data_IF_550414050017
#
_entry.id   IF_550414050017
#
_cell.length_a   1.000
_cell.length_b   1.000
_cell.length_c   1.000
_cell.angle_alpha   90.00
_cell.angle_beta   90.00
_cell.angle_gamma   90.00
#
_symmetry.space_group_name_H-M   'P 1'
#
loop_
_entity.id
_entity.type
_entity.pdbx_description
1 polymer ?
#
# COMPACT_ATOMS: atom_id res chain seq x y z
N UNK A 1 33.85 1.06 35.73
CA UNK A 1 34.11 -0.39 35.03
C UNK A 1 35.03 -1.35 34.53
N UNK A 2 35.87 -0.27 33.83
CA UNK A 2 37.04 -0.86 33.39
C UNK A 2 38.12 -1.21 34.42
N UNK A 3 38.08 -0.72 35.29
CA UNK A 3 39.18 -0.30 36.54
C UNK A 3 39.01 -1.41 37.66
N UNK A 4 37.55 -1.77 37.85
CA UNK A 4 37.13 -3.38 38.44
C UNK A 4 37.37 -4.73 37.95
N UNK A 5 37.37 -4.47 36.43
CA UNK A 5 37.32 -5.84 35.83
C UNK A 5 38.83 -6.11 35.54
N UNK A 6 39.85 -4.97 35.27
CA UNK A 6 41.63 -5.03 35.47
C UNK A 6 41.80 -5.47 36.65
N UNK A 7 41.35 -4.91 38.01
CA UNK A 7 41.30 -5.80 38.86
C UNK A 7 41.22 -7.14 39.73
N UNK A 8 40.01 -7.66 38.81
CA UNK A 8 39.62 -9.11 39.19
C UNK A 8 40.32 -9.75 38.09
N UNK A 9 40.92 -9.34 36.64
CA UNK A 9 41.70 -10.29 36.23
C UNK A 9 43.13 -10.48 36.56
N UNK A 10 43.71 -9.06 37.24
CA UNK A 10 45.15 -9.44 38.03
C UNK A 10 44.82 -10.00 39.21
N UNK A 11 43.35 -10.43 39.56
CA UNK A 11 43.62 -11.61 40.63
C UNK A 11 43.97 -12.86 40.37
N UNK A 12 43.25 -12.55 38.78
CA UNK A 12 42.89 -14.10 38.18
C UNK A 12 43.94 -14.89 37.63
N UNK A 13 45.00 -13.80 37.03
CA UNK A 13 46.30 -14.04 37.03
C UNK A 13 47.38 -14.32 37.64
N UNK A 14 47.20 -13.41 38.96
CA UNK A 14 47.44 -13.78 40.25
C UNK A 14 47.79 -15.00 40.43
N UNK A 15 46.34 -15.57 40.86
CA UNK A 15 45.99 -17.09 40.92
C UNK A 15 46.74 -18.19 39.82
N UNK A 16 46.52 -17.83 38.72
CA UNK A 16 47.03 -18.86 38.11
C UNK A 16 49.10 -18.56 37.41
N UNK A 17 49.22 -17.91 38.35
CA UNK A 17 50.82 -18.05 38.70
C UNK A 17 51.30 -19.03 39.75
N UNK A 18 50.17 -18.14 40.83
CA UNK A 18 50.88 -19.12 42.02
C UNK A 18 50.58 -21.02 42.13
N UNK A 19 49.41 -20.98 41.15
CA UNK A 19 49.11 -22.36 41.10
C UNK A 19 50.55 -23.12 40.02
N UNK A 20 51.00 -22.90 39.24
CA UNK A 20 52.20 -23.04 38.03
C UNK A 20 53.32 -22.94 39.31
N UNK A 21 53.67 -22.59 40.37
CA UNK A 21 54.60 -22.48 41.14
C UNK A 21 54.86 -23.82 41.84
N UNK A 22 55.91 -25.11 41.43
CA UNK A 22 55.83 -26.02 42.20
C UNK A 22 56.16 -25.41 43.51
N UNK A 23 57.42 -24.79 44.16
CA UNK A 23 57.38 -24.27 45.40
C UNK A 23 56.53 -23.50 46.89
N UNK A 24 55.02 -23.44 46.16
CA UNK A 24 53.68 -23.52 47.13
C UNK A 24 53.58 -24.26 47.39
N UNK A 25 53.18 -24.19 48.62
CA UNK A 25 51.86 -25.60 49.63
C UNK A 25 51.17 -25.58 48.90
N UNK A 26 50.39 -26.81 49.38
CA UNK A 26 49.10 -27.59 48.97
C UNK A 26 48.16 -26.50 49.60
N UNK A 27 47.94 -26.01 50.81
CA UNK A 27 46.91 -25.03 51.45
C UNK A 27 46.83 -24.20 50.76
N UNK A 28 48.06 -23.37 50.62
CA UNK A 28 47.66 -22.02 49.56
C UNK A 28 47.21 -22.24 48.00
N UNK A 29 47.59 -23.03 47.41
CA UNK A 29 46.91 -23.69 46.56
C UNK A 29 45.54 -24.15 46.47
N UNK A 30 45.47 -24.91 47.41
CA UNK A 30 43.73 -24.72 47.54
C UNK A 30 42.84 -23.58 47.69
N UNK A 31 43.52 -22.67 49.07
CA UNK A 31 43.11 -21.14 48.71
C UNK A 31 42.86 -20.20 47.70
N UNK A 32 43.87 -20.20 46.88
CA UNK A 32 44.46 -19.59 45.75
C UNK A 32 42.88 -20.58 44.19
N UNK A 33 42.66 -21.73 44.33
CA UNK A 33 41.62 -22.09 43.81
C UNK A 33 39.89 -21.67 44.60
N UNK A 34 40.01 -21.29 45.65
CA UNK A 34 38.87 -21.25 46.12
C UNK A 34 38.36 -19.77 45.66
N UNK A 35 39.66 -18.87 45.91
CA UNK A 35 39.40 -17.61 45.73
C UNK A 35 39.33 -17.22 44.22
N UNK A 36 39.52 -18.21 43.30
CA UNK A 36 39.49 -18.07 41.75
C UNK A 36 38.05 -18.45 41.17
N UNK A 37 37.43 -19.43 42.23
CA UNK A 37 35.99 -19.87 42.29
C UNK A 37 34.77 -18.66 42.81
N UNK A 38 35.57 -18.09 43.76
CA UNK A 38 34.35 -16.68 43.75
C UNK A 38 34.80 -15.54 42.94
N UNK A 39 36.11 -15.38 42.16
CA UNK A 39 36.32 -14.26 41.77
C UNK A 39 35.13 -14.36 40.21
N UNK A 40 35.72 -15.61 39.54
CA UNK A 40 35.35 -15.78 38.40
C UNK A 40 34.16 -15.81 37.69
N UNK A 41 33.28 -15.71 38.82
CA UNK A 41 31.58 -15.17 38.37
C UNK A 41 31.18 -13.79 38.23
N UNK A 42 32.36 -12.90 39.35
CA UNK A 42 32.40 -11.83 39.21
C UNK A 42 32.89 -10.99 37.82
N UNK A 43 33.91 -11.75 37.43
CA UNK A 43 34.35 -11.55 35.97
C UNK A 43 33.44 -11.58 34.95
N UNK A 44 32.67 -13.14 34.92
CA UNK A 44 31.39 -13.06 33.82
C UNK A 44 30.52 -12.46 34.01
N UNK A 45 30.06 -12.10 35.39
CA UNK A 45 29.11 -10.79 35.34
C UNK A 45 29.35 -9.49 34.87
N UNK A 46 30.68 -9.19 34.85
CA UNK A 46 31.48 -7.90 34.22
C UNK A 46 31.06 -7.81 32.52
N UNK A 47 31.58 -9.12 32.07
CA UNK A 47 31.45 -9.24 30.72
C UNK A 47 30.21 -8.97 30.23
N UNK A 48 29.66 -9.95 30.80
CA UNK A 48 27.70 -9.93 30.45
C UNK A 48 27.15 -8.49 30.75
N UNK A 49 27.62 -7.81 31.56
CA UNK A 49 27.31 -6.15 31.85
C UNK A 49 27.41 -5.49 30.26
N UNK A 50 28.89 -5.67 30.20
CA UNK A 50 29.60 -4.91 29.48
C UNK A 50 29.08 -5.61 27.78
N UNK A 51 28.49 -6.72 27.42
CA UNK A 51 27.87 -6.87 26.36
C UNK A 51 26.34 -6.38 26.21
N UNK A 52 25.61 -6.45 27.35
CA UNK A 52 24.04 -6.06 27.01
C UNK A 52 24.14 -4.35 27.10
N UNK A 53 25.24 -3.75 27.75
CA UNK A 53 25.36 -2.32 27.98
C UNK A 53 25.95 -1.85 26.07
N UNK A 54 26.92 -2.74 25.70
CA UNK A 54 27.31 -2.49 23.96
C UNK A 54 26.27 -2.72 23.31
N UNK A 55 25.25 -3.54 23.36
CA UNK A 55 23.55 -3.60 22.75
C UNK A 55 22.97 -2.10 22.67
N UNK A 56 23.05 -1.93 24.15
CA UNK A 56 21.77 -1.00 24.32
C UNK A 56 22.61 0.90 23.83
N UNK A 57 23.87 0.67 23.73
CA UNK A 57 24.52 1.82 22.95
C UNK A 57 24.27 1.71 21.43
N UNK A 58 24.58 0.90 21.34
CA UNK A 58 23.88 0.56 19.55
C UNK A 58 22.89 1.04 19.06
N UNK A 59 21.35 0.81 19.81
CA UNK A 59 20.42 1.61 19.88
C UNK A 59 20.52 2.81 20.09
N UNK A 60 21.34 3.25 20.65
CA UNK A 60 21.47 4.66 21.16
C UNK A 60 22.71 5.84 19.87
N UNK A 61 23.78 4.91 19.10
CA UNK A 61 24.10 5.38 17.80
C UNK A 61 23.31 5.27 16.62
N UNK A 62 22.39 3.96 16.37
CA UNK A 62 21.19 4.58 15.66
C UNK A 62 20.45 5.70 15.73
N UNK A 63 20.14 5.44 16.75
CA UNK A 63 18.78 7.36 16.95
C UNK A 63 19.63 8.33 16.76
N UNK A 64 20.87 8.51 16.51
CA UNK A 64 21.83 9.63 15.99
C UNK A 64 22.13 9.72 14.58
N UNK A 65 22.46 8.21 14.16
CA UNK A 65 22.25 8.41 12.89
C UNK A 65 21.21 8.62 12.20
N UNK A 66 19.97 8.27 12.54
CA UNK A 66 18.28 8.70 12.12
C UNK A 66 18.34 10.09 12.61
N UNK A 67 19.04 10.95 13.76
CA UNK A 67 19.10 12.08 13.86
C UNK A 67 19.46 13.27 12.49
N UNK A 68 20.83 12.54 12.94
CA UNK A 68 21.62 13.32 11.27
C UNK A 68 20.97 12.97 9.99
N UNK A 69 20.29 11.59 9.76
CA UNK A 69 19.90 11.23 8.32
C UNK A 69 18.36 12.68 8.12
N UNK A 70 17.68 12.75 9.87
CA UNK A 70 16.86 14.09 9.45
C UNK A 70 17.16 15.66 9.23
N UNK A 71 18.81 15.70 9.83
CA UNK A 71 19.23 16.88 9.57
C UNK A 71 19.49 16.92 8.59
N UNK A 72 20.37 15.92 7.63
CA UNK A 72 20.67 16.11 6.09
C UNK A 72 19.08 16.28 4.91
N UNK A 73 18.22 15.94 5.94
CA UNK A 73 16.97 16.22 4.84
C UNK A 73 16.32 17.04 4.76
N UNK A 74 16.27 17.95 5.96
CA UNK A 74 15.68 19.26 6.27
C UNK A 74 16.60 20.37 4.88
N UNK A 75 17.50 19.44 4.90
CA UNK A 75 18.65 20.64 4.00
C UNK A 75 17.91 20.58 2.52
N UNK A 76 18.13 19.79 2.35
CA UNK A 76 18.01 18.79 1.24
C UNK A 76 16.52 19.90 0.92
N UNK A 77 15.48 19.55 1.23
CA UNK A 77 13.86 19.54 1.40
C UNK A 77 13.46 21.22 0.84
N UNK A 78 14.38 22.04 1.90
CA UNK A 78 14.49 23.31 1.72
C UNK A 78 14.77 24.37 0.95
N UNK A 79 15.69 23.77 0.03
CA UNK A 79 16.80 23.57 -1.39
C UNK A 79 15.73 23.79 -2.77
N UNK A 80 14.99 22.98 -2.47
CA UNK A 80 14.05 22.68 -3.42
C UNK A 80 13.31 23.83 -4.11
N UNK A 81 12.92 24.06 -5.76
CA UNK A 81 11.92 24.92 -5.71
C UNK A 81 10.82 25.15 -5.64
N UNK A 82 9.84 26.04 -4.52
CA UNK A 82 8.61 25.81 -4.04
C UNK A 82 7.88 26.00 -5.29
N UNK A 83 7.78 26.54 -6.58
CA UNK A 83 7.13 26.47 -7.53
C UNK A 83 6.96 25.49 -8.24
N UNK A 84 8.17 24.49 -8.65
CA UNK A 84 7.88 23.31 -9.18
C UNK A 84 6.86 22.55 -8.18
N UNK A 85 6.95 22.21 -6.68
CA UNK A 85 5.92 21.50 -5.94
C UNK A 85 4.49 22.47 -6.17
N UNK A 86 4.33 23.66 -5.97
CA UNK A 86 2.97 24.37 -6.59
C UNK A 86 2.44 23.53 -8.23
N UNK A 87 3.31 23.79 -8.90
CA UNK A 87 3.05 23.96 -10.14
C UNK A 87 2.81 21.78 -10.43
N UNK A 88 3.15 21.30 -9.51
CA UNK A 88 2.77 19.92 -9.61
C UNK A 88 1.51 19.45 -8.74
N UNK A 89 1.05 20.39 -7.50
CA UNK A 89 -0.17 20.23 -7.10
C UNK A 89 -1.25 20.97 -7.30
N UNK A 90 -0.92 21.89 -8.13
CA UNK A 90 -1.92 22.87 -9.06
C UNK A 90 -2.66 21.82 -10.54
N UNK A 91 -1.57 21.08 -10.86
CA UNK A 91 -2.07 20.04 -12.09
C UNK A 91 -2.47 19.19 -11.22
N UNK A 92 -2.24 18.48 -10.64
CA UNK A 92 -2.96 17.67 -9.64
C UNK A 92 -4.77 17.86 -9.11
N UNK A 93 -4.72 18.96 -9.24
CA UNK A 93 -5.83 19.77 -8.82
C UNK A 93 -6.68 19.74 -9.25
N UNK A 94 -6.31 20.14 -10.60
CA UNK A 94 -7.04 20.65 -12.02
C UNK A 94 -7.41 18.60 -12.64
N UNK A 95 -6.19 18.40 -12.43
CA UNK A 95 -7.03 16.90 -13.20
C UNK A 95 -7.55 16.33 -12.06
N UNK A 96 -7.87 16.03 -11.06
CA UNK A 96 -8.83 15.95 -9.85
C UNK A 96 -10.38 15.85 -10.17
N UNK A 97 -10.55 16.88 -10.81
CA UNK A 97 -11.97 17.73 -11.62
C UNK A 97 -11.94 16.75 -12.90
N UNK A 98 -11.07 16.92 -13.98
CA UNK A 98 -10.64 16.49 -14.80
C UNK A 98 -11.26 14.87 -14.57
N UNK A 99 -10.64 14.35 -14.11
CA UNK A 99 -11.11 12.63 -13.96
C UNK A 99 -12.06 12.43 -13.13
N UNK A 100 -12.88 13.36 -12.83
CA UNK A 100 -14.56 13.19 -12.03
C UNK A 100 -15.76 13.40 -13.01
N UNK A 101 -15.30 14.23 -13.70
CA UNK A 101 -16.11 14.84 -15.41
C UNK A 101 -16.07 13.87 -16.13
N UNK A 102 -14.63 12.88 -16.78
CA UNK A 102 -14.50 12.34 -17.86
C UNK A 102 -15.41 11.09 -16.70
N UNK A 103 -15.41 10.66 -15.18
CA UNK A 103 -15.52 9.38 -15.15
C UNK A 103 -17.22 9.74 -15.37
N UNK A 104 -18.08 10.66 -15.20
CA UNK A 104 -19.43 11.05 -15.38
C UNK A 104 -19.75 10.63 -16.71
N UNK A 105 -18.87 11.38 -17.87
CA UNK A 105 -18.76 10.95 -19.07
C UNK A 105 -18.70 9.31 -20.05
N UNK A 106 -18.23 8.82 -18.91
CA UNK A 106 -17.78 7.53 -19.42
C UNK A 106 -19.07 6.70 -18.93
N UNK A 107 -19.52 7.29 -17.85
CA UNK A 107 -20.63 6.45 -17.39
C UNK A 107 -21.96 6.57 -17.84
N UNK A 108 -21.98 7.71 -18.65
CA UNK A 108 -23.34 8.18 -19.99
C UNK A 108 -22.86 7.35 -20.94
N UNK A 109 -21.58 7.72 -21.45
CA UNK A 109 -21.46 6.71 -22.47
C UNK A 109 -21.83 5.35 -22.62
N UNK A 110 -21.13 4.73 -21.57
CA UNK A 110 -21.24 2.94 -21.26
C UNK A 110 -23.04 2.51 -21.11
N UNK A 111 -23.84 3.63 -20.58
CA UNK A 111 -24.74 3.71 -20.04
C UNK A 111 -25.97 3.24 -21.60
N UNK A 112 -25.31 4.48 -22.58
CA UNK A 112 -26.32 4.87 -23.42
C UNK A 112 -25.89 3.69 -25.01
N UNK A 113 -24.44 3.17 -24.86
CA UNK A 113 -24.12 2.04 -25.91
C UNK A 113 -24.28 0.78 -25.26
N UNK A 114 -25.16 0.57 -23.91
CA UNK A 114 -25.11 -0.64 -23.40
C UNK A 114 -27.07 -1.00 -23.79
N UNK A 115 -27.36 0.33 -23.81
CA UNK A 115 -29.10 0.84 -24.02
C UNK A 115 -29.25 0.15 -25.16
N UNK A 116 -28.48 1.06 -26.31
CA UNK A 116 -28.82 0.68 -27.81
C UNK A 116 -28.45 -0.82 -28.46
N UNK A 117 -27.22 -1.24 -27.90
CA UNK A 117 -26.89 -2.58 -27.84
C UNK A 117 -28.14 -3.66 -27.28
N UNK A 118 -29.05 -3.47 -25.99
CA UNK A 118 -30.07 -4.30 -25.67
C UNK A 118 -31.23 -3.91 -26.70
N UNK A 119 -31.29 -2.46 -26.76
CA UNK A 119 -32.65 -1.97 -27.88
C UNK A 119 -32.83 -2.98 -28.73
N UNK A 120 -31.45 -2.61 -29.85
CA UNK A 120 -31.48 -3.76 -31.39
C UNK A 120 -32.01 -4.90 -30.90
N UNK A 121 -31.25 -5.48 -30.07
CA UNK A 121 -31.37 -7.28 -29.55
C UNK A 121 -32.64 -6.90 -29.37
N UNK A 122 -33.55 -6.94 -28.90
CA UNK A 122 -34.81 -6.84 -28.00
C UNK A 122 -35.97 -6.62 -29.10
N UNK A 123 -35.40 -5.68 -30.00
CA UNK A 123 -36.53 -4.97 -31.36
C UNK A 123 -36.07 -6.42 -32.04
N UNK A 124 -35.01 -7.03 -32.49
CA UNK A 124 -35.09 -8.24 -33.38
C UNK A 124 -36.09 -9.72 -32.65
N UNK A 125 -35.69 -9.61 -31.68
CA UNK A 125 -36.70 -11.08 -30.96
C UNK A 125 -38.40 -10.64 -30.53
N UNK A 126 -38.78 -9.65 -30.53
CA UNK A 126 -40.04 -8.66 -30.36
C UNK A 126 -40.60 -9.09 -32.22
N UNK A 127 -39.97 -8.57 -33.06
CA UNK A 127 -40.08 -8.79 -34.56
C UNK A 127 -40.23 -10.14 -34.90
N UNK A 128 -38.92 -11.32 -34.46
CA UNK A 128 -39.55 -12.88 -34.15
C UNK A 128 -40.36 -13.16 -33.74
N UNK A 129 -41.12 -12.59 -32.40
CA UNK A 129 -42.41 -13.75 -31.51
C UNK A 129 -43.11 -12.73 -31.29
N UNK A 130 -43.57 -11.51 -31.02
CA UNK A 130 -44.97 -10.90 -30.89
C UNK A 130 -44.76 -10.42 -32.63
N UNK A 131 -45.04 -10.97 -33.24
CA UNK A 131 -45.24 -10.21 -34.96
C UNK A 131 -46.93 -9.45 -34.83
N UNK A 132 -46.41 -8.46 -36.07
CA UNK A 132 -47.82 -7.80 -36.14
C UNK A 132 -48.22 -8.32 -37.70
N UNK A 133 -48.86 -9.07 -37.71
CA UNK A 133 -49.36 -9.52 -39.20
C UNK A 133 -50.71 -8.96 -39.22
N UNK A 134 -51.06 -7.91 -39.59
CA UNK A 134 -52.63 -7.44 -40.03
C UNK A 134 -53.63 -6.99 -38.63
N UNK A 135 -53.59 -5.69 -37.92
CA UNK A 135 -54.70 -5.53 -37.56
C UNK A 135 -54.64 -6.41 -36.08
N UNK A 136 -53.73 -7.93 -35.88
CA UNK A 136 -54.14 -8.28 -34.74
C UNK A 136 -51.95 -8.25 -34.21
N UNK A 137 -51.95 -7.91 -33.20
CA UNK A 137 -50.60 -8.00 -32.45
C UNK A 137 -50.94 -9.84 -32.09
N UNK A 138 -49.57 -10.68 -32.24
CA UNK A 138 -49.48 -11.70 -31.60
C UNK A 138 -48.96 -11.37 -30.56
N UNK A 139 -49.65 -11.20 -29.29
CA UNK A 139 -49.22 -10.93 -27.74
C UNK A 139 -48.86 -12.04 -26.99
N UNK A 140 -49.08 -13.33 -27.65
CA UNK A 140 -48.87 -14.84 -26.37
C UNK A 140 -47.65 -15.39 -27.68
N UNK A 141 -46.87 -16.19 -26.60
CA UNK A 141 -45.71 -17.27 -27.38
C UNK A 141 -46.66 -18.68 -26.99
N UNK A 142 -47.34 -19.64 -27.53
CA UNK A 142 -47.51 -20.75 -27.75
C UNK A 142 -46.81 -21.98 -26.84
N UNK A 143 -47.41 -22.64 -26.17
CA UNK A 143 -46.33 -23.74 -25.27
C UNK A 143 -45.39 -24.39 -26.19
N UNK A 144 -45.72 -25.03 -27.53
CA UNK A 144 -45.10 -25.51 -28.45
C UNK A 144 -43.62 -24.35 -28.72
N UNK A 145 -43.68 -23.52 -28.48
CA UNK A 145 -42.30 -22.47 -29.05
C UNK A 145 -41.93 -21.91 -27.63
N UNK A 146 -42.30 -22.15 -26.82
CA UNK A 146 -41.93 -21.70 -25.09
C UNK A 146 -40.58 -21.73 -24.81
N UNK A 147 -39.99 -23.27 -24.92
CA UNK A 147 -38.52 -23.79 -24.89
C UNK A 147 -37.56 -22.73 -25.91
N UNK A 148 -38.23 -23.06 -27.23
CA UNK A 148 -37.30 -22.12 -28.42
C UNK A 148 -37.20 -20.82 -28.16
N UNK A 149 -38.08 -20.07 -27.54
CA UNK A 149 -38.03 -18.74 -27.26
C UNK A 149 -37.33 -18.33 -25.62
N UNK A 150 -37.13 -19.51 -25.04
CA UNK A 150 -36.25 -18.98 -23.46
C UNK A 150 -34.87 -19.46 -23.88
N UNK A 151 -35.07 -20.48 -24.84
CA UNK A 151 -32.91 -20.42 -25.15
C UNK A 151 -33.06 -19.06 -26.21
N UNK A 152 -33.51 -18.95 -26.80
CA UNK A 152 -33.00 -17.51 -27.70
C UNK A 152 -32.82 -16.61 -26.48
N UNK A 153 -33.38 -16.22 -25.72
CA UNK A 153 -33.84 -15.15 -24.46
C UNK A 153 -32.44 -15.54 -23.79
N UNK A 154 -32.15 -16.51 -22.86
CA UNK A 154 -30.70 -17.00 -22.52
C UNK A 154 -29.44 -16.53 -23.57
N UNK A 155 -29.55 -17.08 -24.82
CA UNK A 155 -28.23 -16.84 -25.35
C UNK A 155 -28.19 -14.89 -25.60
N UNK A 156 -29.52 -14.82 -26.07
CA UNK A 156 -29.48 -12.83 -26.08
C UNK A 156 -28.81 -12.34 -24.97
N UNK A 157 -29.28 -12.77 -23.52
CA UNK A 157 -28.80 -12.75 -22.24
C UNK A 157 -27.25 -12.83 -22.07
N UNK A 158 -27.03 -13.98 -22.19
CA UNK A 158 -25.19 -13.87 -22.24
C UNK A 158 -24.52 -12.86 -22.91
N UNK A 159 -25.10 -13.09 -24.44
CA UNK A 159 -24.51 -11.97 -25.49
C UNK A 159 -24.13 -11.01 -24.61
N UNK A 160 -25.56 -10.18 -23.75
CA UNK A 160 -25.42 -8.99 -23.47
C UNK A 160 -24.87 -8.61 -22.50
N UNK A 161 -24.24 -9.72 -21.82
CA UNK A 161 -23.54 -9.31 -20.28
C UNK A 161 -22.18 -9.52 -20.63
N UNK A 162 -21.77 -10.15 -21.66
CA UNK A 162 -20.21 -9.82 -22.70
C UNK A 162 -20.46 -8.70 -23.18
N UNK A 163 -21.21 -8.04 -24.03
CA UNK A 163 -21.07 -6.49 -24.57
C UNK A 163 -20.75 -5.71 -23.87
N UNK A 164 -21.84 -5.75 -22.90
CA UNK A 164 -21.58 -4.62 -21.22
C UNK A 164 -20.12 -4.74 -20.85
N UNK A 165 -19.53 -6.18 -20.54
CA UNK A 165 -18.32 -6.32 -20.08
C UNK A 165 -17.15 -5.68 -20.85
N UNK A 166 -17.34 -5.26 -22.61
CA UNK A 166 -16.73 -4.63 -23.13
C UNK A 166 -16.40 -3.53 -22.97
N UNK A 167 -17.90 -2.97 -22.91
CA UNK A 167 -18.37 -1.54 -23.05
C UNK A 167 -17.40 -1.22 -21.86
N UNK A 168 -17.99 -1.18 -20.51
CA UNK A 168 -17.22 -1.11 -19.87
C UNK A 168 -15.57 -1.19 -19.12
N UNK A 169 -14.87 -2.65 -19.86
CA UNK A 169 -13.53 -2.52 -20.07
C UNK A 169 -12.78 -1.38 -21.11
N UNK A 170 -13.32 -0.70 -22.46
CA UNK A 170 -12.75 -0.10 -22.86
C UNK A 170 -13.13 1.55 -22.45
N UNK A 171 -14.51 1.76 -21.39
CA UNK A 171 -14.47 3.04 -20.98
C UNK A 171 -13.30 3.00 -19.42
N UNK A 172 -13.25 2.19 -18.82
CA UNK A 172 -11.76 2.08 -17.75
C UNK A 172 -10.58 2.29 -18.52
N UNK A 173 -10.25 1.69 -19.44
CA UNK A 173 -9.06 1.67 -20.17
C UNK A 173 -9.07 3.64 -20.54
N UNK A 174 -9.75 3.67 -20.96
CA UNK A 174 -9.83 5.57 -21.34
C UNK A 174 -9.31 6.48 -20.13
N UNK A 175 -9.99 6.07 -19.23
CA UNK A 175 -9.88 6.64 -17.92
C UNK A 175 -8.44 5.92 -17.06
N UNK A 176 -8.06 5.24 -17.24
CA UNK A 176 -6.96 4.58 -16.80
C UNK A 176 -5.46 5.33 -17.59
N UNK A 177 -5.67 5.37 -18.57
CA UNK A 177 -4.97 6.31 -19.85
C UNK A 177 -4.72 7.32 -19.00
N UNK A 178 -6.00 8.18 -18.95
CA UNK A 178 -5.96 9.32 -18.65
C UNK A 178 -5.17 9.92 -16.97
N UNK A 179 -5.41 8.79 -16.39
CA UNK A 179 -4.73 8.68 -14.73
C UNK A 179 -3.21 8.21 -14.82
N UNK A 180 -2.91 7.58 -15.85
CA UNK A 180 -1.41 7.11 -16.21
C UNK A 180 -1.05 8.10 -16.68
N UNK A 181 -1.24 9.11 -17.41
CA UNK A 181 -0.64 10.80 -17.86
C UNK A 181 -0.77 11.71 -16.66
N UNK A 182 -0.74 11.49 -15.49
CA UNK A 182 -1.20 12.23 -14.16
C UNK A 182 0.32 12.09 -13.97
N UNK A 183 1.22 10.81 -14.07
CA UNK A 183 2.45 10.31 -13.96
C UNK A 183 2.65 10.71 -12.20
N UNK A 184 1.67 10.14 -11.59
CA UNK A 184 1.62 9.86 -9.92
C UNK A 184 2.74 9.75 -9.46
N UNK A 185 3.81 8.94 -10.26
CA UNK A 185 5.31 8.07 -9.67
C UNK A 185 6.43 9.36 -9.71
N UNK A 186 5.96 10.27 -10.09
CA UNK A 186 6.81 11.71 -9.85
C UNK A 186 7.28 12.03 -8.23
N UNK A 187 5.68 11.34 -8.21
CA UNK A 187 5.70 12.35 -6.17
C UNK A 187 7.35 11.20 -5.43
N UNK A 188 7.97 10.16 -6.06
CA UNK A 188 9.11 9.84 -5.98
C UNK A 188 10.29 10.29 -5.69
N UNK A 189 10.22 11.21 -6.65
CA UNK A 189 11.75 12.37 -6.60
C UNK A 189 11.52 13.33 -5.53
N UNK A 190 10.12 13.69 -4.73
CA UNK A 190 9.87 13.94 -3.70
C UNK A 190 10.39 13.26 -2.01
N UNK A 191 10.06 12.28 -2.67
CA UNK A 191 10.50 11.04 -1.22
C UNK A 191 11.79 10.56 -1.08
N UNK A 192 12.33 10.75 -2.10
CA UNK A 192 14.16 10.51 -2.03
C UNK A 192 14.58 11.48 -1.48
N UNK A 193 14.04 12.59 -0.97
CA UNK A 193 14.49 13.84 -0.22
C UNK A 193 14.21 13.81 1.31
N UNK A 194 13.16 12.93 1.37
CA UNK A 194 13.10 12.22 2.99
C UNK A 194 14.02 12.19 4.22
N UNK A 195 14.31 11.73 5.06
CA UNK A 195 14.76 10.51 5.92
C UNK A 195 14.44 9.32 5.56
N UNK A 196 15.12 8.56 5.78
CA UNK A 196 14.99 7.15 5.87
C UNK A 196 13.88 6.09 6.49
N UNK A 197 13.41 6.95 7.78
CA UNK A 197 12.40 6.40 8.24
C UNK A 197 10.96 6.93 7.11
N UNK A 198 10.98 8.03 7.14
CA UNK A 198 9.83 8.91 6.37
C UNK A 198 9.42 8.23 4.55
N UNK A 199 10.89 8.19 4.57
CA UNK A 199 10.92 7.85 2.98
C UNK A 199 10.56 6.04 2.57
N UNK A 200 10.63 5.28 3.31
CA UNK A 200 10.38 4.11 3.69
C UNK A 200 9.07 3.77 3.89
N UNK A 201 8.22 4.50 4.69
CA UNK A 201 6.57 4.64 4.91
C UNK A 201 6.31 5.09 3.68
N UNK A 202 6.67 6.59 3.19
CA UNK A 202 5.94 6.54 2.41
C UNK A 202 6.32 5.92 0.73
N UNK A 203 7.00 5.57 0.79
CA UNK A 203 7.39 4.59 -0.44
C UNK A 203 6.30 3.41 -0.49
N UNK A 204 6.14 2.69 0.76
CA UNK A 204 5.33 1.67 0.96
C UNK A 204 3.87 2.02 0.59
N UNK A 205 3.28 3.11 0.91
CA UNK A 205 2.36 3.56 1.06
C UNK A 205 1.57 3.88 -0.42
N UNK A 206 2.59 4.62 -1.34
CA UNK A 206 2.58 5.01 -2.86
C UNK A 206 2.44 4.21 -3.92
N UNK A 207 3.48 2.57 -3.16
CA UNK A 207 3.52 1.91 -4.12
C UNK A 207 2.10 1.02 -4.07
N UNK A 208 1.39 0.53 -2.72
CA UNK A 208 0.47 0.46 -2.62
C UNK A 208 -0.81 1.28 -3.20
N UNK A 209 -0.49 1.85 -3.25
CA UNK A 209 -1.68 3.20 -3.76
C UNK A 209 -1.36 2.82 -5.79
N UNK A 210 -0.30 2.73 -5.70
CA UNK A 210 -0.21 3.06 -7.40
C UNK A 210 -0.69 1.22 -8.03
N UNK A 211 -0.02 0.54 -6.97
CA UNK A 211 -0.56 -0.83 -7.33
C UNK A 211 -1.70 -1.06 -7.57
N UNK A 212 -2.23 -0.60 -6.55
CA UNK A 212 -3.86 -0.60 -6.30
C UNK A 212 -4.84 0.25 -7.45
N UNK A 213 -4.23 1.10 -8.26
CA UNK A 213 -5.02 1.42 -9.50
C UNK A 213 -4.68 1.01 -10.27
N UNK A 214 -3.26 0.39 -10.63
CA UNK A 214 -3.31 -0.85 -12.06
C UNK A 214 -4.03 -1.94 -11.54
N UNK A 215 -4.33 -2.16 -10.36
CA UNK A 215 -5.19 -3.51 -10.27
C UNK A 215 -6.78 -3.11 -10.32
N UNK A 216 -7.38 -2.04 -9.44
CA UNK A 216 -8.26 -1.85 -10.34
C UNK A 216 -9.19 -1.02 -11.52
N UNK A 217 -7.95 -0.78 -12.41
CA UNK A 217 -8.33 -0.95 -14.19
C UNK A 217 -8.11 -2.21 -14.74
N UNK A 218 -7.06 -2.66 -14.40
CA UNK A 218 -6.63 -4.24 -15.23
C UNK A 218 -7.84 -5.30 -14.60
N UNK A 219 -8.16 -5.07 -13.52
CA UNK A 219 -8.96 -6.09 -13.02
C UNK A 219 -10.38 -5.97 -12.84
N UNK A 220 -11.27 -6.89 -13.45
CA UNK A 220 -12.65 -6.95 -12.96
C UNK A 220 -13.26 -6.60 -12.32
N UNK A 221 -12.65 -6.58 -10.81
CA UNK A 221 -12.96 -7.43 -9.66
C UNK A 221 -13.52 -5.85 -8.98
N UNK A 222 -14.97 -5.40 -8.61
CA UNK A 222 -15.65 -4.35 -7.82
C UNK A 222 -14.90 -4.94 -6.64
N UNK A 223 -13.96 -4.01 -5.66
CA UNK A 223 -14.03 -3.80 -4.53
C UNK A 223 -15.36 -2.71 -3.60
N UNK A 224 -16.37 -3.23 -2.99
CA UNK A 224 -17.42 -2.40 -2.75
C UNK A 224 -17.06 -2.90 -1.31
N UNK A 225 -17.34 -2.08 -0.39
CA UNK A 225 -16.96 -2.21 0.95
C UNK A 225 -17.89 -3.46 1.97
N UNK A 226 -19.02 -4.52 1.18
CA UNK A 226 -19.22 -5.59 1.68
C UNK A 226 -19.24 -6.60 1.01
N UNK A 227 -18.65 -6.38 -0.59
CA UNK A 227 -18.46 -8.18 -1.26
C UNK A 227 -18.10 -8.12 -2.34
N UNK A 228 -16.58 -8.57 -3.14
CA UNK A 228 -15.84 -8.78 -4.14
C UNK A 228 -16.18 -9.41 -5.01
N UNK A 229 -17.05 -8.95 -5.78
CA UNK A 229 -18.11 -9.44 -7.12
C UNK A 229 -16.92 -9.34 -8.89
N UNK A 230 -16.42 -10.22 -8.95
CA UNK A 230 -16.09 -10.77 -9.84
C UNK A 230 -17.08 -10.19 -11.06
N UNK A 231 -16.65 -9.28 -12.20
CA UNK A 231 -17.23 -9.27 -13.57
C UNK A 231 -18.11 -10.58 -14.21
N UNK A 232 -17.18 -11.44 -13.82
CA UNK A 232 -18.19 -13.37 -14.16
C UNK A 232 -19.54 -13.61 -13.43
N UNK A 233 -19.59 -12.89 -12.08
CA UNK A 233 -21.12 -12.87 -11.62
C UNK A 233 -22.02 -11.83 -12.00
N UNK A 234 -21.30 -11.37 -13.11
CA UNK A 234 -22.89 -10.55 -14.06
C UNK A 234 -23.89 -11.30 -15.04
N UNK A 235 -23.44 -12.34 -15.14
CA UNK A 235 -24.38 -13.35 -15.74
C UNK A 235 -25.31 -13.47 -14.21
N UNK A 236 -25.64 -13.57 -13.78
CA UNK A 236 -26.29 -13.97 -12.40
C UNK A 236 -27.60 -12.85 -12.83
N UNK A 237 -27.16 -11.61 -12.41
CA UNK A 237 -28.08 -10.60 -12.17
C UNK A 237 -29.34 -10.84 -13.78
N UNK A 238 -28.76 -10.64 -14.68
CA UNK A 238 -29.45 -11.18 -15.90
C UNK A 238 -29.81 -12.77 -16.15
N UNK A 239 -29.22 -13.82 -15.70
CA UNK A 239 -30.30 -14.96 -15.30
C UNK A 239 -31.42 -14.61 -14.30
N UNK A 240 -31.21 -14.07 -13.20
CA UNK A 240 -32.39 -13.77 -12.12
C UNK A 240 -33.34 -13.02 -12.91
N UNK A 241 -32.95 -11.76 -13.81
CA UNK A 241 -34.30 -11.60 -15.05
C UNK A 241 -34.63 -12.45 -15.83
N UNK A 242 -33.98 -13.21 -16.66
CA UNK A 242 -34.49 -14.51 -17.24
C UNK A 242 -35.57 -15.41 -16.32
N UNK A 243 -35.09 -15.45 -14.95
CA UNK A 243 -36.31 -16.70 -13.59
C UNK A 243 -37.13 -15.65 -13.44
N UNK A 244 -37.68 -14.17 -14.36
CA UNK A 244 -39.29 -14.01 -14.34
C UNK A 244 -40.29 -14.21 -15.41
N UNK A 245 -39.47 -14.96 -16.57
CA UNK A 245 -39.93 -15.52 -17.58
C UNK A 245 -39.91 -17.55 -17.24
N UNK A 246 -39.51 -17.73 -16.48
CA UNK A 246 -38.91 -18.79 -16.20
C UNK A 246 -40.25 -19.64 -14.83
N UNK A 247 -40.66 -18.35 -14.12
CA UNK A 247 -41.13 -19.06 -12.85
C UNK A 247 -42.41 -19.03 -13.10
N UNK A 248 -43.34 -18.16 -14.03
CA UNK A 248 -44.33 -17.96 -14.54
C UNK A 248 -44.90 -19.69 -15.05
N UNK A 249 -45.49 -20.35 -13.92
CA UNK A 249 -46.24 -21.76 -14.81
C UNK A 249 -47.52 -21.33 -15.35
N UNK A 250 -47.26 -20.66 -16.41
CA UNK A 250 -48.36 -20.13 -17.85
C UNK A 250 -47.32 -21.01 -18.82
N UNK A 251 -48.50 -21.99 -19.49
CA UNK A 251 -48.31 -22.70 -20.44
C UNK A 251 -47.52 -21.72 -21.51
N UNK A 252 -48.03 -20.38 -21.47
CA UNK A 252 -47.26 -19.44 -22.48
C UNK A 252 -47.10 -18.64 -22.13
N UNK A 253 -46.08 -17.53 -23.15
CA UNK A 253 -45.39 -15.85 -22.75
C UNK A 253 -46.49 -14.95 -22.79
N UNK A 254 -46.75 -14.35 -22.54
CA UNK A 254 -47.42 -13.05 -22.71
C UNK A 254 -46.24 -11.43 -23.12
N UNK A 255 -47.00 -11.01 -23.84
CA UNK A 255 -46.27 -9.57 -24.18
C UNK A 255 -45.74 -8.26 -22.90
N UNK A 256 -46.65 -8.79 -21.80
CA UNK A 256 -46.38 -8.20 -20.38
C UNK A 256 -45.30 -8.69 -19.85
N UNK A 257 -45.24 -9.49 -19.92
CA UNK A 257 -43.88 -10.53 -18.92
C UNK A 257 -42.71 -10.19 -19.95
N UNK A 258 -42.79 -10.59 -21.13
CA UNK A 258 -41.89 -9.69 -21.90
C UNK A 258 -41.05 -8.27 -21.45
N UNK A 259 -42.47 -7.45 -21.99
CA UNK A 259 -41.90 -5.96 -20.93
C UNK A 259 -41.83 -5.70 -20.08
N UNK A 260 -42.29 -6.43 -18.49
CA UNK A 260 -41.39 -6.85 -17.47
C UNK A 260 -39.78 -6.88 -17.88
N UNK A 261 -39.49 -8.51 -18.07
CA UNK A 261 -37.91 -8.84 -18.64
C UNK A 261 -37.15 -7.89 -19.11
N UNK A 262 -37.71 -6.88 -20.35
CA UNK A 262 -36.81 -5.98 -20.99
C UNK A 262 -36.70 -4.98 -19.71
N UNK A 263 -37.60 -4.22 -18.60
CA UNK A 263 -37.19 -3.06 -18.08
C UNK A 263 -36.27 -3.44 -16.75
N UNK A 264 -36.40 -5.40 -16.07
CA UNK A 264 -35.66 -5.98 -15.47
C UNK A 264 -34.45 -5.43 -15.74
N UNK A 265 -33.54 -6.54 -16.93
CA UNK A 265 -32.43 -6.45 -17.79
C UNK A 265 -31.95 -5.09 -17.74
N UNK A 266 -32.70 -3.98 -18.36
CA UNK A 266 -32.42 -2.47 -18.56
C UNK A 266 -31.95 -2.07 -16.74
N UNK A 267 -32.65 -2.36 -15.87
CA UNK A 267 -32.25 -1.51 -14.75
C UNK A 267 -31.23 -2.73 -13.73
N UNK A 268 -30.63 -3.65 -14.61
CA UNK A 268 -29.66 -4.22 -13.95
C UNK A 268 -28.14 -3.80 -14.53
N UNK A 269 -28.62 -3.56 -16.17
CA UNK A 269 -27.00 -2.79 -16.68
C UNK A 269 -26.76 -1.40 -15.86
N UNK A 270 -27.84 -0.96 -15.77
CA UNK A 270 -27.87 0.86 -14.86
C UNK A 270 -27.11 0.42 -13.88
N UNK A 271 -27.54 -0.63 -12.75
CA UNK A 271 -27.31 -0.94 -11.42
C UNK A 271 -25.58 -1.21 -11.56
N UNK A 272 -25.60 -1.98 -12.62
CA UNK A 272 -23.64 -2.53 -12.80
C UNK A 272 -23.16 -1.85 -13.10
N UNK A 273 -23.35 -0.63 -14.34
CA UNK A 273 -22.48 0.46 -14.54
C UNK A 273 -22.14 1.40 -13.60
N UNK A 274 -23.15 1.87 -12.60
CA UNK A 274 -23.04 2.42 -11.45
C UNK A 274 -22.49 2.03 -10.97
N UNK A 275 -22.76 1.06 -10.34
CA UNK A 275 -21.56 0.16 -9.49
C UNK A 275 -20.22 0.47 -9.86
N UNK A 276 -19.54 -0.26 -10.97
CA UNK A 276 -18.67 -0.37 -11.22
C UNK A 276 -18.01 0.77 -11.68
N UNK A 277 -18.71 2.06 -12.26
CA UNK A 277 -17.71 3.76 -12.61
C UNK A 277 -17.94 3.83 -11.69
N UNK A 278 -18.96 4.31 -10.70
CA UNK A 278 -18.64 5.05 -9.21
C UNK A 278 -17.29 4.68 -9.04
N UNK A 279 -17.61 2.93 -8.73
CA UNK A 279 -16.23 2.22 -7.60
C UNK A 279 -14.76 3.29 -7.78
N UNK A 280 -14.81 2.67 -9.79
CA UNK A 280 -13.26 3.48 -9.87
C UNK A 280 -13.12 4.32 -10.17
N UNK A 281 -14.11 5.56 -10.39
CA UNK A 281 -14.07 7.21 -10.21
C UNK A 281 -13.78 7.64 -8.91
N UNK A 282 -13.95 7.08 -7.76
CA UNK A 282 -13.83 7.10 -6.75
C UNK A 282 -12.57 6.72 -6.54
N UNK A 283 -12.08 5.86 -6.59
CA UNK A 283 -10.94 5.13 -5.88
C UNK A 283 -9.69 6.10 -6.67
N UNK A 284 -10.04 6.51 -7.85
CA UNK A 284 -8.74 7.26 -8.56
C UNK A 284 -8.83 8.63 -7.68
N UNK A 285 -10.14 9.23 -7.50
CA UNK A 285 -10.30 10.14 -7.38
C UNK A 285 -9.37 10.38 -5.68
N UNK A 286 -9.79 8.97 -4.76
CA UNK A 286 -9.09 9.00 -3.53
C UNK A 286 -7.89 8.86 -3.47
N UNK A 287 -7.37 8.53 -4.61
CA UNK A 287 -5.71 8.27 -4.75
C UNK A 287 -4.70 9.55 -5.22
N UNK A 288 -5.73 10.48 -5.98
CA UNK A 288 -5.21 11.53 -6.35
C UNK A 288 -5.32 12.41 -5.40
N UNK A 289 -6.00 12.78 -4.48
CA UNK A 289 -6.30 13.20 -3.42
C UNK A 289 -5.17 12.94 -2.12
N UNK A 290 -4.91 11.68 -2.28
CA UNK A 290 -3.33 11.10 -1.31
C UNK A 290 -2.34 11.74 -1.98
N UNK A 291 -1.94 11.67 -2.86
CA UNK A 291 -0.78 12.32 -3.32
C UNK A 291 -0.71 14.08 -3.21
N UNK A 292 -2.02 14.81 -3.64
CA UNK A 292 -2.35 16.09 -3.15
C UNK A 292 -2.22 15.94 -1.55
N UNK A 293 -2.62 15.51 -0.73
CA UNK A 293 -2.18 15.72 0.68
C UNK A 293 -0.77 15.49 1.23
N UNK A 294 0.15 14.46 0.10
CA UNK A 294 1.58 14.15 0.18
C UNK A 294 2.20 15.61 0.02
N UNK A 295 1.74 16.11 -1.09
CA UNK A 295 2.33 17.65 -1.72
C UNK A 295 2.22 18.43 -1.15
N UNK A 296 1.07 18.51 -0.13
CA UNK A 296 0.54 19.65 0.74
C UNK A 296 1.54 19.12 2.04
N UNK A 297 1.81 17.90 2.78
CA UNK A 297 2.57 18.20 4.07
C UNK A 297 4.33 18.66 3.73
N UNK A 298 4.50 17.97 2.21
CA UNK A 298 5.91 18.16 1.75
C UNK A 298 6.11 19.82 2.05
N UNK A 299 5.22 21.02 1.37
CA UNK A 299 4.97 22.19 1.29
C UNK A 299 4.85 22.43 2.55
N UNK A 300 4.37 21.80 3.59
CA UNK A 300 4.75 22.64 5.26
C UNK A 300 5.95 22.23 5.71
N UNK A 301 6.21 21.15 5.42
CA UNK A 301 7.65 21.20 5.95
C UNK A 301 8.81 21.83 5.27
N UNK A 302 8.43 21.75 4.28
CA UNK A 302 9.41 22.58 3.49
C UNK A 302 9.39 24.20 3.90
N UNK A 303 8.34 24.89 4.10
CA UNK A 303 8.50 26.48 4.36
C UNK A 303 8.83 26.21 6.10
N UNK A 304 8.35 25.37 7.00
CA UNK A 304 9.21 24.77 8.16
C UNK A 304 10.85 25.53 8.06
N UNK A 305 11.55 24.15 7.15
CA UNK A 305 12.26 24.20 7.01
C UNK A 305 13.52 25.53 6.45
N UNK A 306 12.69 26.25 5.88
CA UNK A 306 13.36 27.35 4.89
C UNK A 306 13.16 28.26 6.39
N UNK A 307 12.06 28.35 7.34
CA UNK A 307 12.67 29.41 8.70
C UNK A 307 13.67 29.19 9.74
N UNK A 308 14.27 28.06 9.21
CA UNK A 308 15.04 27.50 10.41
C UNK A 308 16.79 28.47 10.08
N UNK A 309 17.04 28.62 11.02
CA UNK A 309 18.15 30.25 10.96
C UNK A 309 19.55 29.15 10.55
N UNK A 310 20.55 29.73 9.81
CA UNK A 310 22.13 29.18 10.16
C UNK A 310 21.80 28.75 11.68
N UNK A 311 22.20 29.43 12.27
CA UNK A 311 22.39 29.45 13.88
C UNK A 311 21.98 27.85 14.55
N UNK A 312 20.71 27.96 14.12
CA UNK A 312 19.74 26.74 14.73
C UNK A 312 20.31 25.49 14.28
N UNK A 313 20.41 25.46 12.85
CA UNK A 313 21.13 24.02 11.83
C UNK A 313 22.46 24.29 12.33
N UNK A 314 23.51 24.87 12.58
CA UNK A 314 24.49 24.41 13.49
C UNK A 314 24.57 23.96 14.66
N UNK A 315 23.52 24.63 15.52
CA UNK A 315 23.57 24.09 17.13
C UNK A 315 22.31 22.60 16.72
N UNK A 316 21.93 22.50 15.94
CA UNK A 316 21.58 20.64 15.81
C UNK A 316 22.60 20.03 15.18
N UNK A 317 23.49 20.44 14.36
CA UNK A 317 24.52 19.49 13.90
C UNK A 317 25.94 19.53 15.10
N UNK A 318 26.09 20.29 15.79
CA UNK A 318 26.78 20.54 16.47
C UNK A 318 27.02 19.38 17.93
N UNK A 319 25.15 19.21 18.07
CA UNK A 319 24.73 18.54 19.53
C UNK A 319 24.44 17.16 18.91
N UNK A 320 24.23 16.92 17.70
CA UNK A 320 24.04 15.16 17.45
C UNK A 320 26.09 15.03 17.16
N UNK A 321 26.85 15.80 16.79
CA UNK A 321 28.42 15.26 16.90
C UNK A 321 28.97 15.08 18.47
N UNK A 322 28.57 15.74 19.09
CA UNK A 322 28.41 16.74 20.45
C UNK A 322 27.86 14.19 21.33
N UNK A 323 27.27 14.33 21.04
CA UNK A 323 26.52 13.28 21.41
C UNK A 323 27.11 11.89 20.80
N UNK A 324 27.12 11.83 19.63
CA UNK A 324 28.02 10.85 18.85
C UNK A 324 29.47 10.42 19.43
N UNK A 325 30.24 11.60 19.76
CA UNK A 325 31.20 11.57 20.03
C UNK A 325 31.41 10.98 21.46
N UNK A 326 30.66 11.23 22.51
CA UNK A 326 30.50 11.09 24.06
C UNK A 326 29.93 9.46 23.81
N UNK A 327 29.22 9.24 23.10
CA UNK A 327 28.47 7.35 22.92
C UNK A 327 29.88 6.52 22.40
N UNK A 328 30.56 7.29 21.28
CA UNK A 328 31.86 6.68 21.06
C UNK A 328 33.05 6.28 22.10
N UNK A 329 32.91 6.94 22.86
CA UNK A 329 34.06 6.94 24.40
C UNK A 329 33.73 5.85 24.70
N UNK A 330 32.31 5.65 25.53
CA UNK A 330 31.92 4.88 25.79
C UNK A 330 31.88 3.21 25.61
N UNK A 331 31.42 3.46 24.26
CA UNK A 331 31.63 2.30 23.40
C UNK A 331 33.11 1.54 23.66
N UNK A 332 33.61 2.74 22.86
CA UNK A 332 35.28 1.77 23.25
C UNK A 332 35.46 1.26 24.28
N UNK A 333 35.79 2.38 25.71
CA UNK A 333 36.15 1.44 26.83
C UNK A 333 34.97 0.01 27.61
N UNK A 334 33.97 0.02 26.66
CA UNK A 334 33.24 -1.64 26.40
C UNK A 334 34.18 -2.64 26.17
N UNK A 335 34.28 -1.94 24.74
CA UNK A 335 35.07 -2.81 24.20
C UNK A 335 36.30 -3.23 24.14
N UNK A 336 37.38 -2.61 25.12
CA UNK A 336 38.17 -3.10 26.07
C UNK A 336 37.81 -4.04 27.19
N UNK A 337 36.77 -3.70 27.59
CA UNK A 337 36.45 -5.02 28.38
C UNK A 337 36.31 -6.72 27.73
N UNK A 338 35.21 -6.50 26.47
CA UNK A 338 35.02 -7.84 25.72
C UNK A 338 35.84 -8.54 25.21
N UNK A 339 37.39 -7.57 24.58
CA UNK A 339 38.62 -7.80 24.03
C UNK A 339 39.33 -7.36 24.81
N UNK A 340 40.25 -7.55 25.72
CA UNK A 340 41.11 -6.94 25.98
C UNK A 340 42.41 -6.99 24.96
N UNK A 341 42.69 -7.99 24.05
CA UNK A 341 43.83 -8.20 23.45
C UNK A 341 43.77 -7.68 22.01
N UNK A 342 42.72 -6.41 22.10
CA UNK A 342 42.53 -5.30 21.19
C UNK A 342 43.22 -3.82 21.71
N UNK A 343 43.41 -3.71 22.77
CA UNK A 343 44.37 -2.27 23.25
C UNK A 343 45.91 -2.25 23.52
N UNK A 344 46.25 -3.45 22.82
CA UNK A 344 47.78 -2.90 22.23
C UNK A 344 48.39 -2.80 20.81
N UNK A 345 47.72 -2.71 19.85
CA UNK A 345 48.06 -2.03 18.71
C UNK A 345 47.58 -0.59 18.26
N UNK A 346 47.21 0.05 19.09
CA UNK A 346 47.16 1.75 18.33
C UNK A 346 48.05 2.68 19.31
N UNK A 347 49.60 2.63 19.35
CA UNK A 347 50.56 3.24 19.53
C UNK A 347 51.51 3.22 18.11
N UNK A 348 51.31 3.52 16.96
CA UNK A 348 52.40 3.49 16.64
C UNK A 348 51.93 4.26 15.05
#
# INVERSE_FOLDING_TARGET
>A
MDDHFKIFQNINQSVEQLLTNKHNSSEIKQSAISLNKSVQPCLEELKQSAARLKMLLQSSLNDLDHAEDVWYSKQKIATIATDEIWKKLDNLRNNHFKIRFLGSQCKREVIQKAQASWKEVLERIQRKWFRNTGEQQQKIIGKDNKNIFLQEIRTVVSYQSQELIQIIKKSLNTMYQEITNLHLENIFQYISFLDKKSKNEARIKINLMLNEIQASFSSLIVHSSCKSRSLLEFEHPFRAACRYLLNHNCNDIDWNQFALFKKEVYTKIIEIVNTVMDDRVNFAIKSIGQTIAFYTDFLERQYRYQQETPQQREAEKAWIDQQRKQLKQVYTSIEAILDPTNGSLSVS
#
